data_IF_721122723585
#
_entry.id   IF_721122723585
#
_cell.length_a   1.000
_cell.length_b   1.000
_cell.length_c   1.000
_cell.angle_alpha   90.00
_cell.angle_beta   90.00
_cell.angle_gamma   90.00
#
_symmetry.space_group_name_H-M   'P 1'
#
loop_
_entity.id
_entity.type
_entity.pdbx_description
1 polymer ?
#
# COMPACT_ATOMS: atom_id res chain seq x y z
N UNK A 1 -3.98 28.44 12.18
CA UNK A 1 -4.84 27.81 13.81
C UNK A 1 -4.43 28.05 14.83
N UNK A 2 -5.62 27.99 16.00
CA UNK A 2 -5.75 28.75 16.68
C UNK A 2 -5.07 27.56 18.03
N UNK A 3 -3.38 27.54 18.53
CA UNK A 3 -2.80 27.08 19.50
C UNK A 3 -4.11 26.48 21.00
N UNK A 4 -3.88 25.07 20.57
CA UNK A 4 -4.19 24.25 21.46
C UNK A 4 -3.65 23.38 22.49
N UNK A 5 -3.99 23.84 24.18
CA UNK A 5 -3.44 23.47 25.02
C UNK A 5 -3.70 22.14 24.83
N UNK A 6 -2.47 21.48 25.28
CA UNK A 6 -2.42 19.58 25.91
C UNK A 6 -1.31 19.63 26.57
N UNK A 7 -1.43 17.55 27.33
CA UNK A 7 -0.56 17.55 27.70
C UNK A 7 0.30 16.12 26.64
N UNK A 8 1.85 16.77 26.64
CA UNK A 8 2.16 15.69 26.31
C UNK A 8 3.30 14.96 26.71
N UNK A 9 3.07 13.62 26.87
CA UNK A 9 3.76 12.63 27.55
C UNK A 9 4.73 11.57 26.46
N UNK A 10 5.83 12.76 26.79
CA UNK A 10 6.84 11.26 26.00
C UNK A 10 6.62 10.05 25.62
N UNK A 11 6.68 9.59 27.10
CA UNK A 11 6.25 7.84 27.03
C UNK A 11 5.62 7.29 25.73
N UNK A 12 4.71 7.91 25.42
CA UNK A 12 4.14 7.66 23.90
C UNK A 12 4.98 7.22 23.04
N UNK A 13 5.78 7.62 23.14
CA UNK A 13 6.90 7.79 22.07
C UNK A 13 8.18 7.12 22.39
N UNK A 14 8.05 5.82 23.18
CA UNK A 14 8.83 5.54 24.25
C UNK A 14 10.32 6.35 24.48
N UNK A 15 10.28 7.74 24.52
CA UNK A 15 11.18 8.49 25.41
C UNK A 15 11.10 8.76 26.93
N UNK A 16 12.14 9.07 27.37
CA UNK A 16 11.86 9.16 28.60
C UNK A 16 11.70 10.37 29.27
N UNK A 17 10.73 10.91 30.30
CA UNK A 17 10.32 12.25 30.31
C UNK A 17 9.37 11.87 31.28
N UNK A 18 8.80 12.86 32.67
CA UNK A 18 7.46 13.41 32.32
C UNK A 18 6.56 14.29 31.49
N UNK A 19 4.80 13.85 32.13
CA UNK A 19 4.01 14.66 31.18
C UNK A 19 4.53 16.24 31.35
N UNK A 20 4.07 16.83 30.27
CA UNK A 20 4.21 18.28 30.11
C UNK A 20 3.32 19.02 29.01
N UNK A 21 2.94 19.84 29.95
CA UNK A 21 1.60 21.01 29.47
C UNK A 21 2.73 21.72 28.23
N UNK A 22 1.68 21.58 27.36
CA UNK A 22 2.43 22.38 25.97
C UNK A 22 1.08 22.99 24.96
N UNK A 23 1.56 23.76 24.28
CA UNK A 23 0.87 24.81 23.46
C UNK A 23 0.76 23.67 21.92
N UNK A 24 -0.21 23.27 21.54
CA UNK A 24 -0.05 22.19 20.27
C UNK A 24 -0.71 23.06 18.84
N UNK A 25 0.10 23.26 17.94
CA UNK A 25 0.01 24.14 16.88
C UNK A 25 0.22 24.19 15.87
N UNK A 26 0.01 24.46 14.66
CA UNK A 26 -0.25 23.88 13.50
C UNK A 26 0.65 25.09 12.89
N UNK A 27 1.61 25.01 11.90
CA UNK A 27 1.82 26.31 11.47
C UNK A 27 2.14 26.06 9.86
N UNK A 28 1.56 26.82 9.45
CA UNK A 28 1.79 26.76 8.13
C UNK A 28 1.81 28.21 7.24
N UNK A 29 2.76 28.02 6.40
CA UNK A 29 3.37 29.05 5.17
C UNK A 29 2.41 29.09 4.07
N UNK A 30 1.90 30.43 4.07
CA UNK A 30 1.05 30.93 2.85
C UNK A 30 2.09 31.36 1.87
N UNK A 31 2.43 30.25 0.59
CA UNK A 31 3.25 30.91 -0.47
C UNK A 31 4.58 29.60 -0.49
N UNK A 32 4.74 29.42 0.65
CA UNK A 32 6.29 27.88 0.43
C UNK A 32 5.78 26.71 0.52
N UNK A 33 4.96 25.75 -0.14
CA UNK A 33 4.28 24.61 -0.28
C UNK A 33 5.15 23.53 0.50
N UNK A 34 6.32 23.56 1.66
CA UNK A 34 7.37 22.80 2.14
C UNK A 34 7.10 23.52 4.00
N UNK A 35 6.55 24.30 3.92
CA UNK A 35 6.99 24.64 5.53
C UNK A 35 5.43 25.03 6.39
N UNK A 36 5.02 23.71 6.83
CA UNK A 36 3.99 23.25 7.02
C UNK A 36 3.81 22.57 8.07
N UNK A 37 3.88 22.77 9.86
CA UNK A 37 4.80 21.89 10.47
C UNK A 37 3.40 22.01 11.80
N UNK A 38 3.39 20.48 12.74
CA UNK A 38 2.67 20.23 13.74
C UNK A 38 4.05 20.66 14.88
N UNK A 39 3.88 21.74 15.87
CA UNK A 39 4.70 22.46 16.93
C UNK A 39 4.26 22.06 18.28
N UNK A 40 4.97 21.69 18.68
CA UNK A 40 4.87 21.16 20.96
C UNK A 40 5.65 22.72 21.44
N UNK A 41 5.14 23.39 22.18
CA UNK A 41 5.59 24.03 22.85
C UNK A 41 5.58 24.18 24.06
N UNK A 42 6.31 24.27 25.11
CA UNK A 42 6.24 23.79 26.54
C UNK A 42 5.47 25.44 26.74
N UNK A 43 4.44 24.73 27.63
CA UNK A 43 3.53 26.44 27.89
C UNK A 43 4.05 26.36 29.13
N UNK A 44 4.71 26.21 29.78
CA UNK A 44 5.60 26.87 31.07
C UNK A 44 6.81 27.78 30.73
N UNK A 45 7.95 26.86 29.68
CA UNK A 45 9.05 27.34 29.40
C UNK A 45 9.02 28.46 27.96
N UNK A 46 8.11 28.49 27.07
CA UNK A 46 7.97 28.46 25.72
C UNK A 46 8.95 27.76 24.65
N UNK A 47 9.77 26.74 25.35
CA UNK A 47 10.49 25.96 24.59
C UNK A 47 10.02 25.10 23.95
N UNK A 48 10.32 25.16 22.21
CA UNK A 48 10.04 24.15 21.11
C UNK A 48 10.72 22.60 22.17
N UNK A 49 9.80 21.63 22.36
CA UNK A 49 9.84 20.48 22.45
C UNK A 49 9.81 19.80 21.32
N UNK A 50 8.82 19.62 20.22
CA UNK A 50 8.88 19.05 19.09
C UNK A 50 8.58 19.70 18.02
N UNK A 51 9.04 19.52 16.55
CA UNK A 51 8.48 19.44 15.50
C UNK A 51 8.30 18.41 14.81
N UNK A 52 7.36 18.39 14.02
CA UNK A 52 6.52 17.23 13.16
C UNK A 52 6.25 18.09 12.18
N UNK A 53 7.47 17.99 10.81
CA UNK A 53 6.97 18.50 9.42
C UNK A 53 5.62 17.77 9.31
N UNK A 54 4.84 18.69 9.23
CA UNK A 54 3.39 18.68 8.54
C UNK A 54 3.42 18.96 6.87
N UNK A 55 4.72 18.65 5.97
CA UNK A 55 4.85 19.08 4.87
C UNK A 55 4.29 17.49 4.54
N UNK A 56 2.83 17.54 4.05
CA UNK A 56 2.87 16.99 2.75
C UNK A 56 4.00 16.55 1.96
N UNK A 57 5.15 16.08 1.93
CA UNK A 57 5.57 15.57 0.60
C UNK A 57 4.44 15.51 -0.32
N UNK A 58 4.27 16.16 -1.39
CA UNK A 58 3.09 16.24 -2.38
C UNK A 58 3.32 14.75 -2.88
N UNK A 59 2.17 13.85 -3.01
CA UNK A 59 2.31 12.44 -3.48
C UNK A 59 3.08 13.06 -5.01
N UNK A 60 3.78 11.83 -5.30
CA UNK A 60 4.89 11.74 -6.13
C UNK A 60 4.51 10.48 -7.27
N UNK A 61 3.73 10.34 -7.84
CA UNK A 61 3.36 9.28 -8.25
C UNK A 61 3.97 9.66 -10.15
N UNK A 62 3.92 7.94 -10.57
CA UNK A 62 5.13 8.02 -11.76
C UNK A 62 4.31 6.67 -12.12
N UNK A 63 3.78 6.80 -13.66
CA UNK A 63 2.96 5.51 -13.84
C UNK A 63 3.52 5.29 -15.45
N UNK A 64 3.88 3.83 -15.33
CA UNK A 64 4.57 3.60 -17.07
C UNK A 64 3.48 2.52 -17.41
N UNK A 65 3.34 2.55 -19.09
CA UNK A 65 3.58 1.86 -19.43
C UNK A 65 3.88 0.48 -20.29
N UNK A 66 4.12 -0.38 -20.24
CA UNK A 66 4.26 -1.36 -20.56
C UNK A 66 3.90 -2.03 -22.31
N UNK A 67 2.84 -1.40 -22.05
CA UNK A 67 2.07 -1.73 -23.89
C UNK A 67 2.09 -3.22 -23.87
N UNK A 68 1.72 -3.83 -23.12
CA UNK A 68 1.36 -5.64 -23.22
C UNK A 68 2.71 -6.27 -23.58
N UNK A 69 4.18 -5.61 -23.09
CA UNK A 69 5.37 -6.41 -23.32
C UNK A 69 6.09 -6.42 -21.76
N UNK A 70 7.28 -7.15 -22.43
CA UNK A 70 8.44 -7.02 -20.95
C UNK A 70 9.26 -5.93 -20.78
N UNK A 71 9.02 -4.54 -21.00
CA UNK A 71 9.60 -3.39 -21.22
C UNK A 71 9.40 -3.29 -19.56
N UNK A 72 10.62 -2.47 -19.18
CA UNK A 72 10.50 -2.35 -17.62
C UNK A 72 11.31 -1.24 -18.08
N UNK A 73 10.65 0.02 -17.19
CA UNK A 73 9.37 0.08 -16.91
C UNK A 73 8.66 0.34 -17.89
N UNK A 74 8.77 0.80 -19.42
CA UNK A 74 7.68 0.84 -20.43
C UNK A 74 7.90 2.43 -20.42
N UNK A 75 7.07 2.95 -21.24
CA UNK A 75 6.91 4.12 -21.33
C UNK A 75 6.05 5.41 -20.52
N UNK A 76 6.76 5.95 -19.48
CA UNK A 76 6.33 6.62 -18.40
C UNK A 76 5.01 7.85 -19.17
N UNK A 77 3.47 7.25 -18.57
CA UNK A 77 2.48 7.60 -19.57
C UNK A 77 1.75 8.79 -19.16
N UNK A 78 1.79 8.61 -16.96
CA UNK A 78 1.06 9.77 -16.17
C UNK A 78 1.94 10.29 -14.91
N UNK A 79 2.08 11.38 -14.37
CA UNK A 79 3.05 11.85 -13.48
C UNK A 79 1.82 12.58 -12.80
N UNK A 80 2.47 12.96 -11.33
CA UNK A 80 1.80 13.64 -10.34
C UNK A 80 1.03 15.28 -11.56
N UNK A 81 -0.05 15.63 -11.00
CA UNK A 81 -0.71 16.78 -11.34
C UNK A 81 -1.15 16.60 -12.88
N UNK A 82 -0.91 15.90 -13.80
CA UNK A 82 -1.07 15.43 -14.97
C UNK A 82 -2.66 15.15 -15.30
N UNK A 83 -2.99 15.12 -16.18
CA UNK A 83 -4.83 14.69 -16.65
C UNK A 83 -4.38 13.38 -17.15
N UNK A 84 -5.64 12.71 -17.17
CA UNK A 84 -5.77 11.18 -18.07
C UNK A 84 -4.82 11.04 -18.59
N UNK A 85 -3.90 9.43 -19.39
CA UNK A 85 -3.10 9.25 -19.94
C UNK A 85 -3.63 8.60 -21.32
N UNK A 86 -5.37 8.44 -20.98
CA UNK A 86 -6.12 7.38 -22.29
C UNK A 86 -5.69 6.47 -21.94
N UNK A 87 -5.07 5.67 -21.12
CA UNK A 87 -4.78 4.21 -21.16
C UNK A 87 -5.46 3.64 -19.93
N UNK A 88 -6.36 3.08 -19.49
CA UNK A 88 -7.27 2.87 -18.25
C UNK A 88 -6.49 2.17 -17.47
N UNK A 89 -5.67 1.21 -17.55
CA UNK A 89 -5.01 0.53 -16.45
C UNK A 89 -4.01 1.63 -15.42
N UNK A 90 -3.66 2.72 -16.63
CA UNK A 90 -2.48 3.49 -16.06
C UNK A 90 -3.22 4.40 -14.87
N UNK A 91 -4.22 5.50 -15.71
CA UNK A 91 -5.27 5.97 -14.78
C UNK A 91 -5.70 5.41 -13.58
N UNK A 92 -6.27 4.02 -13.72
CA UNK A 92 -6.44 3.36 -12.48
C UNK A 92 -5.41 3.24 -11.98
N UNK A 93 -4.69 2.99 -12.09
CA UNK A 93 -2.96 2.52 -10.82
C UNK A 93 -3.00 3.98 -10.27
N UNK A 94 -2.97 5.32 -11.76
CA UNK A 94 -2.60 6.44 -10.50
C UNK A 94 -3.46 6.68 -9.84
N UNK A 95 -4.95 6.57 -9.89
CA UNK A 95 -5.66 6.97 -9.02
C UNK A 95 -5.87 5.93 -7.48
N UNK A 96 -5.89 4.81 -7.75
CA UNK A 96 -5.68 3.57 -6.54
C UNK A 96 -4.50 4.17 -5.55
N UNK A 97 -3.18 4.01 -6.62
CA UNK A 97 -1.50 4.58 -5.59
C UNK A 97 -2.41 5.78 -4.92
N UNK A 98 -3.15 6.60 -5.32
CA UNK A 98 -3.47 8.30 -4.65
C UNK A 98 -4.04 7.87 -3.35
N UNK A 99 -5.27 6.97 -3.52
CA UNK A 99 -6.32 6.78 -2.24
C UNK A 99 -5.19 6.12 -1.52
N UNK A 100 -4.70 4.98 -1.42
CA UNK A 100 -3.82 4.16 -0.67
C UNK A 100 -3.18 5.29 -0.10
N UNK A 101 -2.24 5.91 -0.77
CA UNK A 101 -1.30 6.98 0.06
C UNK A 101 -1.81 7.83 1.21
N UNK A 102 -3.43 7.94 0.68
CA UNK A 102 -4.12 8.83 1.20
C UNK A 102 -4.45 8.29 2.60
N UNK A 103 -4.70 6.79 2.38
CA UNK A 103 -5.58 6.19 2.91
C UNK A 103 -4.45 6.03 4.64
N UNK A 104 -2.50 5.60 4.27
CA UNK A 104 -1.73 5.41 5.11
C UNK A 104 -1.21 7.10 5.61
N UNK A 105 -1.46 8.19 4.90
CA UNK A 105 -1.27 9.32 5.85
C UNK A 105 -2.01 9.57 6.66
N UNK A 106 -3.45 9.38 5.80
CA UNK A 106 -4.42 10.07 7.06
C UNK A 106 -4.93 8.88 8.60
N UNK A 107 -4.68 7.84 8.15
CA UNK A 107 -4.82 6.82 9.39
C UNK A 107 -3.48 6.31 10.08
N UNK A 108 -2.26 6.37 9.29
CA UNK A 108 -0.88 6.14 10.43
C UNK A 108 0.09 7.36 10.27
N UNK A 109 -0.10 8.46 9.50
CA UNK A 109 0.77 9.67 9.57
C UNK A 109 2.17 9.54 8.41
N UNK A 110 1.52 8.27 7.53
CA UNK A 110 3.03 7.52 6.97
C UNK A 110 2.81 8.34 5.86
N UNK A 111 3.97 8.87 5.28
CA UNK A 111 4.68 9.72 4.28
C UNK A 111 4.78 8.73 3.36
N UNK A 112 4.58 8.11 2.54
CA UNK A 112 4.60 6.72 1.10
C UNK A 112 5.22 5.73 1.75
N UNK A 113 5.84 4.92 0.89
CA UNK A 113 6.64 3.55 1.21
C UNK A 113 7.60 3.61 2.45
N UNK A 114 8.48 4.80 2.30
CA UNK A 114 10.01 4.65 3.21
C UNK A 114 9.09 5.48 4.46
N UNK A 115 7.87 6.14 4.29
CA UNK A 115 7.71 7.20 5.35
C UNK A 115 8.69 8.19 5.74
N UNK A 116 9.10 8.77 4.07
CA UNK A 116 9.71 9.62 3.69
C UNK A 116 9.86 10.66 2.40
N UNK A 117 8.66 10.10 1.19
CA UNK A 117 7.34 11.05 0.62
C UNK A 117 8.72 9.99 -0.98
N UNK A 118 8.98 8.53 -0.64
CA UNK A 118 9.42 8.31 -1.97
C UNK A 118 8.42 8.26 -3.17
N UNK A 119 8.78 8.37 -4.16
CA UNK A 119 8.01 8.42 -5.08
C UNK A 119 7.08 7.11 -5.60
N UNK A 120 6.02 6.96 -5.46
CA UNK A 120 4.84 5.71 -6.04
C UNK A 120 4.72 5.59 -7.42
N UNK A 121 5.76 4.37 -7.88
CA UNK A 121 5.93 3.93 -8.94
C UNK A 121 5.32 2.84 -9.55
N UNK A 122 4.43 2.43 -10.92
CA UNK A 122 4.06 1.23 -10.70
C UNK A 122 4.21 1.36 -12.45
N UNK A 123 4.08 0.20 -12.95
CA UNK A 123 4.36 0.20 -14.52
C UNK A 123 3.13 -1.05 -14.63
N UNK A 124 2.26 -0.82 -15.71
CA UNK A 124 0.80 -1.70 -15.74
C UNK A 124 1.08 -2.17 -17.28
N UNK A 125 -0.07 -3.14 -17.81
CA UNK A 125 0.23 -3.82 -18.91
C UNK A 125 1.51 -4.54 -19.16
N UNK A 126 1.76 -4.66 -17.67
CA UNK A 126 3.58 -5.76 -17.71
C UNK A 126 3.28 -7.40 -17.97
N UNK A 127 3.88 -7.48 -18.60
CA UNK A 127 4.37 -9.05 -19.50
C UNK A 127 5.22 -9.48 -18.54
N UNK A 128 5.34 -10.32 -17.83
CA UNK A 128 6.49 -11.29 -16.83
C UNK A 128 7.18 -11.85 -17.99
N UNK A 129 8.63 -12.01 -18.22
CA UNK A 129 9.13 -13.02 -18.59
C UNK A 129 8.53 -14.28 -18.34
N UNK A 130 8.32 -15.07 -19.22
CA UNK A 130 8.04 -16.65 -19.25
C UNK A 130 9.06 -17.78 -19.87
N UNK A 131 10.25 -17.02 -20.33
CA UNK A 131 10.79 -17.76 -21.28
C UNK A 131 10.81 -18.45 -22.58
N UNK A 132 9.66 -17.83 -23.30
CA UNK A 132 9.26 -17.55 -24.53
C UNK A 132 9.77 -16.51 -25.10
N UNK A 133 9.74 -17.19 -26.54
CA UNK A 133 10.60 -15.96 -27.29
C UNK A 133 9.62 -15.63 -29.02
N UNK A 134 8.50 -14.68 -29.49
CA UNK A 134 8.27 -13.71 -28.32
C UNK A 134 7.34 -14.09 -27.07
N UNK A 135 7.74 -13.81 -25.79
CA UNK A 135 7.35 -13.63 -24.26
C UNK A 135 5.90 -13.67 -24.99
N UNK A 136 5.09 -15.14 -24.40
CA UNK A 136 3.28 -14.46 -24.42
C UNK A 136 3.28 -14.50 -23.16
N UNK A 137 2.44 -12.97 -23.47
CA UNK A 137 1.60 -12.48 -21.89
C UNK A 137 1.05 -13.64 -20.91
N UNK A 138 1.17 -13.73 -19.57
CA UNK A 138 0.97 -14.85 -18.85
C UNK A 138 -0.81 -14.51 -19.00
N UNK A 139 -1.71 -15.17 -18.95
CA UNK A 139 -3.29 -14.65 -18.94
C UNK A 139 -3.34 -13.61 -17.66
N UNK A 140 -4.61 -12.75 -17.77
CA UNK A 140 -4.91 -11.56 -16.82
C UNK A 140 -4.65 -12.31 -15.47
N UNK A 141 -3.43 -11.78 -14.34
CA UNK A 141 -3.98 -12.58 -12.93
C UNK A 141 -2.32 -12.14 -13.00
N UNK A 142 -1.74 -11.07 -13.05
CA UNK A 142 -0.16 -10.53 -12.75
C UNK A 142 -0.80 -9.49 -11.88
N UNK A 143 -0.20 -9.34 -10.60
CA UNK A 143 0.11 -7.95 -10.15
C UNK A 143 1.71 -8.08 -9.03
N UNK A 144 1.95 -7.90 -8.84
CA UNK A 144 3.78 -7.62 -7.93
C UNK A 144 4.16 -6.83 -7.47
N UNK A 145 4.84 -6.34 -6.15
CA UNK A 145 5.76 -5.42 -6.00
C UNK A 145 7.30 -5.95 -5.84
N UNK A 146 7.86 -5.08 -6.75
CA UNK A 146 9.08 -5.19 -6.58
C UNK A 146 10.36 -4.06 -6.51
N UNK A 147 10.71 -4.00 -5.68
CA UNK A 147 12.15 -3.08 -5.67
C UNK A 147 11.67 -1.36 -5.51
N UNK A 148 10.43 -1.10 -5.03
CA UNK A 148 10.23 0.17 -4.76
C UNK A 148 8.90 0.68 -6.28
N UNK A 149 8.74 -0.20 -6.69
CA UNK A 149 7.45 -0.54 -8.04
C UNK A 149 6.82 -1.94 -7.94
N UNK A 150 5.52 -1.23 -8.22
CA UNK A 150 4.12 -2.07 -8.37
C UNK A 150 4.16 -2.53 -9.91
N UNK A 151 3.73 -3.54 -9.93
CA UNK A 151 3.47 -4.40 -11.71
C UNK A 151 2.12 -5.04 -11.99
N UNK A 152 1.39 -4.58 -13.03
CA UNK A 152 0.35 -5.08 -13.09
C UNK A 152 0.26 -5.18 -14.47
N UNK A 153 -0.37 -6.76 -14.57
CA UNK A 153 -0.98 -7.08 -16.03
C UNK A 153 -2.23 -6.42 -16.70
N UNK A 154 -2.01 -6.71 -17.90
CA UNK A 154 -3.34 -6.05 -18.75
C UNK A 154 -4.47 -6.14 -17.90
N UNK A 155 -5.15 -5.08 -17.36
CA UNK A 155 -6.83 -5.62 -16.59
C UNK A 155 -6.60 -5.95 -15.13
N UNK A 156 -5.83 -5.91 -14.98
CA UNK A 156 -5.22 -6.67 -13.34
C UNK A 156 -4.87 -5.39 -12.16
N UNK A 157 -5.52 -4.01 -12.70
CA UNK A 157 -5.83 -3.04 -11.51
C UNK A 157 -6.94 -2.70 -10.80
N UNK A 158 -7.16 -3.33 -9.99
CA UNK A 158 -8.16 -2.84 -9.04
C UNK A 158 -7.50 -2.27 -7.83
N UNK A 159 -8.27 -1.52 -7.10
CA UNK A 159 -8.00 -0.47 -5.70
C UNK A 159 -7.17 -1.51 -4.85
N UNK A 160 -7.92 -2.66 -4.10
CA UNK A 160 -7.49 -3.60 -3.01
C UNK A 160 -6.27 -4.27 -3.73
N UNK A 161 -6.30 -4.78 -4.67
CA UNK A 161 -5.25 -4.99 -5.42
C UNK A 161 -3.59 -3.78 -5.63
N UNK A 162 -3.84 -3.34 -6.23
CA UNK A 162 -3.02 -1.87 -5.96
C UNK A 162 -3.00 -1.48 -4.53
N UNK A 163 -3.99 -1.30 -3.90
CA UNK A 163 -3.50 -0.86 -2.11
C UNK A 163 -2.22 -2.86 -1.69
N UNK A 164 -2.48 -3.89 -1.77
CA UNK A 164 -2.16 -4.89 -1.58
C UNK A 164 -0.39 -4.77 -2.26
N UNK A 165 -0.56 -4.51 -3.40
CA UNK A 165 0.65 -4.31 -3.72
C UNK A 165 1.35 -3.06 -3.23
N UNK A 166 1.16 -2.25 -3.16
CA UNK A 166 1.50 -0.84 -2.27
C UNK A 166 1.95 -1.32 -0.77
N UNK A 167 1.67 -2.31 0.06
CA UNK A 167 1.52 -2.61 0.96
C UNK A 167 2.72 -3.93 1.34
N UNK A 168 2.87 -4.42 0.33
CA UNK A 168 4.42 -5.16 0.22
C UNK A 168 5.52 -3.90 -0.11
N UNK A 169 5.07 -3.12 -0.17
CA UNK A 169 6.24 -1.72 -0.32
C UNK A 169 6.45 -1.23 0.91
N UNK A 170 5.48 -1.04 1.79
CA UNK A 170 5.44 -0.24 3.31
C UNK A 170 6.45 -1.57 4.15
N UNK A 171 5.04 -2.74 3.94
CA UNK A 171 6.18 -4.07 4.24
C UNK A 171 7.63 -4.25 4.79
N UNK A 172 8.30 -4.02 3.80
CA UNK A 172 9.53 -3.87 2.64
C UNK A 172 10.41 -3.28 3.84
N UNK A 173 9.86 -2.14 3.90
CA UNK A 173 10.81 -0.74 4.52
C UNK A 173 10.52 -0.49 6.12
N UNK A 174 9.29 -1.49 6.75
CA UNK A 174 9.12 -1.45 8.41
C UNK A 174 9.53 -2.87 9.00
N UNK A 175 8.77 -3.85 8.74
CA UNK A 175 8.80 -5.01 9.55
C UNK A 175 9.98 -5.71 8.50
N UNK A 176 10.65 -5.60 7.02
CA UNK A 176 11.23 -6.40 6.73
C UNK A 176 10.95 -8.02 6.25
N UNK A 177 9.83 -8.29 6.67
CA UNK A 177 9.77 -9.69 6.70
C UNK A 177 9.52 -10.41 5.38
N UNK A 178 10.67 -11.53 5.45
CA UNK A 178 11.34 -12.44 4.55
C UNK A 178 10.24 -13.31 3.61
N UNK A 179 9.78 -12.91 2.42
CA UNK A 179 8.60 -13.23 1.67
C UNK A 179 8.99 -14.77 0.96
N UNK A 180 8.85 -15.71 1.93
CA UNK A 180 9.09 -17.23 2.22
C UNK A 180 8.42 -17.66 3.41
N UNK A 181 7.82 -19.07 3.21
CA UNK A 181 6.92 -19.66 4.50
C UNK A 181 6.11 -18.95 5.09
N UNK A 182 6.00 -19.30 6.43
CA UNK A 182 5.21 -18.37 7.17
C UNK A 182 5.40 -16.86 7.27
N UNK A 183 6.41 -16.11 7.45
CA UNK A 183 6.75 -15.04 7.36
C UNK A 183 6.32 -14.04 5.95
N UNK A 184 6.09 -14.89 5.03
CA UNK A 184 5.83 -14.40 3.75
C UNK A 184 4.30 -14.22 3.23
N UNK A 185 3.78 -15.60 4.42
CA UNK A 185 2.05 -15.59 4.08
C UNK A 185 1.58 -14.63 4.88
N UNK A 186 2.06 -14.52 6.25
CA UNK A 186 1.77 -12.87 7.09
C UNK A 186 2.20 -11.86 6.46
N UNK A 187 3.10 -11.46 5.25
CA UNK A 187 3.07 -10.45 4.82
C UNK A 187 2.17 -10.36 3.26
N UNK A 188 1.40 -11.65 2.97
CA UNK A 188 0.30 -11.50 2.42
C UNK A 188 -0.74 -11.30 2.80
N UNK A 189 -1.03 -11.70 3.93
CA UNK A 189 -1.98 -11.70 5.01
C UNK A 189 -2.32 -9.61 5.31
N UNK A 190 -1.46 -9.16 5.83
CA UNK A 190 -0.93 -7.85 5.68
C UNK A 190 -1.47 -6.71 4.85
N UNK A 191 -0.96 -7.35 3.72
CA UNK A 191 -1.21 -7.36 1.92
C UNK A 191 -2.95 -7.03 2.13
N UNK A 192 -3.66 -8.16 2.42
CA UNK A 192 -4.61 -8.31 2.08
C UNK A 192 -5.39 -7.45 2.67
N UNK A 193 -5.26 -7.41 4.11
CA UNK A 193 -5.97 -6.63 5.43
C UNK A 193 -5.94 -5.09 4.49
N UNK A 194 -4.64 -4.82 4.47
CA UNK A 194 -4.86 -3.20 4.16
C UNK A 194 -5.17 -2.73 2.97
N UNK A 195 -5.39 -4.11 1.85
CA UNK A 195 -5.75 -3.69 0.19
C UNK A 195 -7.29 -3.46 1.11
N UNK A 196 -7.95 -4.46 1.46
CA UNK A 196 -9.84 -4.38 1.75
C UNK A 196 -9.85 -3.15 2.55
N UNK A 197 -9.29 -2.70 3.57
CA UNK A 197 -9.30 -1.52 4.00
C UNK A 197 -9.18 0.02 3.51
N UNK A 198 -8.42 -0.07 2.59
CA UNK A 198 -8.56 1.01 1.40
C UNK A 198 -10.09 0.86 0.61
N UNK A 199 -10.27 -0.20 0.15
CA UNK A 199 -11.25 -0.08 -0.89
C UNK A 199 -12.53 0.06 0.01
N UNK A 200 -12.50 -0.41 1.17
CA UNK A 200 -13.75 -0.11 1.83
C UNK A 200 -13.65 1.50 2.25
N UNK A 201 -12.70 2.13 2.12
CA UNK A 201 -12.85 3.69 1.91
C UNK A 201 -12.73 4.96 1.66
N UNK A 202 -12.14 3.98 0.10
CA UNK A 202 -12.18 4.75 -1.16
C UNK A 202 -13.65 5.04 -1.66
N UNK A 203 -14.61 4.87 -1.79
CA UNK A 203 -15.71 5.20 -2.35
C UNK A 203 -15.90 4.43 -3.42
N UNK A 204 -14.74 3.54 -4.08
CA UNK A 204 -14.76 3.05 -5.61
C UNK A 204 -15.01 1.96 -5.49
N UNK A 205 -15.08 1.14 -6.94
CA UNK A 205 -15.23 -0.75 -7.12
C UNK A 205 -16.73 -0.55 -6.73
N UNK A 206 -17.05 -1.79 -6.15
CA UNK A 206 -17.73 -2.59 -5.31
C UNK A 206 -18.05 -2.85 -4.31
N UNK A 207 -18.42 -2.16 -3.07
CA UNK A 207 -18.09 -2.13 -1.74
C UNK A 207 -19.92 -2.69 -1.09
N UNK A 208 -20.35 -3.78 -1.60
CA UNK A 208 -21.37 -4.32 -1.23
C UNK A 208 -21.29 -5.71 -0.47
N UNK A 209 -21.90 -5.60 1.07
CA UNK A 209 -21.61 -6.63 1.95
C UNK A 209 -21.66 -7.93 1.75
N UNK A 210 -21.91 -8.51 0.51
CA UNK A 210 -21.50 -9.66 -0.44
C UNK A 210 -20.13 -9.56 -0.88
N UNK A 211 -19.46 -8.89 -1.44
CA UNK A 211 -18.09 -8.83 -1.35
C UNK A 211 -17.09 -8.23 -0.95
N UNK A 212 -17.61 -7.85 0.63
CA UNK A 212 -16.86 -7.71 1.78
C UNK A 212 -15.18 -8.69 1.99
N UNK A 213 -14.38 -8.12 2.53
CA UNK A 213 -13.37 -9.32 2.48
C UNK A 213 -13.11 -10.23 1.15
N UNK A 214 -13.73 -9.58 0.38
CA UNK A 214 -13.18 -10.53 -0.88
C UNK A 214 -11.39 -9.36 -1.16
N UNK A 215 -10.49 -10.50 -2.03
CA UNK A 215 -9.59 -9.79 -2.19
C UNK A 215 -9.56 -9.86 -4.29
N UNK A 216 -9.99 -8.73 -4.84
CA UNK A 216 -9.90 -8.82 -6.17
C UNK A 216 -11.63 -8.94 -7.23
N UNK A 217 -12.23 -8.47 -6.16
CA UNK A 217 -13.50 -8.89 -6.65
C UNK A 217 -13.56 -8.07 -7.37
N UNK A 218 -13.22 -6.88 -7.96
CA UNK A 218 -13.21 -5.95 -9.55
C UNK A 218 -12.73 -6.34 -10.45
N UNK A 219 -11.77 -7.22 -10.40
CA UNK A 219 -11.22 -7.62 -11.31
C UNK A 219 -12.15 -8.49 -12.38
N UNK A 220 -11.81 -8.35 -14.10
CA UNK A 220 -12.62 -9.14 -14.78
C UNK A 220 -12.74 -10.46 -14.76
N UNK A 221 -11.65 -11.10 -13.64
CA UNK A 221 -12.33 -12.66 -13.16
C UNK A 221 -12.95 -12.97 -12.05
N UNK A 222 -13.21 -11.90 -11.48
CA UNK A 222 -13.93 -11.72 -10.00
C UNK A 222 -12.37 -12.35 -8.58
N UNK A 223 -12.54 -12.52 -7.58
CA UNK A 223 -12.26 -12.01 -6.50
C UNK A 223 -11.38 -13.43 -6.56
N UNK A 224 -10.17 -13.22 -6.01
CA UNK A 224 -8.98 -14.05 -5.50
C UNK A 224 -8.83 -14.84 -4.71
N UNK A 225 -9.34 -14.76 -3.29
CA UNK A 225 -9.41 -14.67 -2.26
C UNK A 225 -10.18 -14.46 -1.12
N UNK A 226 -10.69 -15.02 0.00
CA UNK A 226 -11.83 -14.58 0.77
C UNK A 226 -11.00 -14.91 2.34
N UNK A 227 -10.97 -13.41 3.21
CA UNK A 227 -10.43 -13.40 4.25
C UNK A 227 -11.40 -14.01 4.96
N UNK A 228 -12.51 -14.20 4.91
CA UNK A 228 -13.35 -14.53 5.73
C UNK A 228 -14.30 -16.28 5.55
N UNK A 229 -13.74 -16.53 3.90
CA UNK A 229 -14.02 -17.96 3.87
C UNK A 229 -12.72 -18.21 2.82
N UNK A 230 -12.05 -18.56 3.59
CA UNK A 230 -10.98 -19.01 2.46
C UNK A 230 -10.22 -20.08 1.95
N UNK A 231 -11.26 -21.01 3.15
CA UNK A 231 -11.39 -22.32 1.96
C UNK A 231 -12.29 -22.29 0.87
N UNK A 232 -13.25 -21.64 0.46
CA UNK A 232 -14.30 -21.77 -1.13
C UNK A 232 -13.07 -21.14 -2.13
N UNK A 233 -11.83 -20.53 -1.64
CA UNK A 233 -10.89 -20.04 -3.32
C UNK A 233 -9.62 -21.27 -2.50
N UNK A 234 -9.84 -22.10 -1.70
CA UNK A 234 -8.94 -23.50 -1.60
C UNK A 234 -7.91 -23.08 -0.56
N UNK A 235 -7.75 -22.47 0.18
CA UNK A 235 -6.73 -21.96 0.56
C UNK A 235 -7.04 -22.52 2.30
N UNK A 236 -6.28 -22.22 2.88
CA UNK A 236 -6.24 -22.89 4.20
C UNK A 236 -7.06 -21.47 5.50
N UNK A 237 -7.73 -21.92 5.94
CA UNK A 237 -8.28 -20.95 7.45
C UNK A 237 -7.49 -20.95 8.80
N UNK A 238 -6.87 -22.84 8.95
CA UNK A 238 -5.92 -22.82 9.77
C UNK A 238 -4.60 -23.48 9.95
N UNK A 239 -3.89 -24.05 10.63
CA UNK A 239 -2.15 -24.49 10.55
C UNK A 239 -3.38 -26.10 10.17
N UNK A 240 -3.95 -26.58 10.65
CA UNK A 240 -4.22 -27.97 10.89
C UNK A 240 -5.03 -28.43 9.66
N UNK A 241 -5.63 -27.50 8.45
CA UNK A 241 -6.32 -27.28 7.39
C UNK A 241 -5.47 -28.38 6.77
N UNK A 242 -6.70 -29.45 6.01
CA UNK A 242 -5.45 -30.21 4.56
C UNK A 242 -5.19 -29.33 3.59
N UNK A 243 -5.60 -28.06 3.43
CA UNK A 243 -5.20 -27.10 2.38
C UNK A 243 -3.77 -26.47 2.68
N UNK A 244 -3.15 -26.50 3.99
CA UNK A 244 -2.18 -25.89 4.46
C UNK A 244 -0.96 -26.06 3.35
N UNK A 245 0.28 -25.50 2.86
CA UNK A 245 1.10 -25.41 2.48
C UNK A 245 1.89 -25.94 2.96
N UNK A 246 2.92 -26.97 3.50
CA UNK A 246 4.31 -26.84 4.08
C UNK A 246 5.45 -26.32 3.54
N UNK A 247 6.08 -26.01 4.35
CA UNK A 247 7.47 -25.39 3.92
C UNK A 247 8.46 -25.76 3.09
N UNK A 248 8.11 -26.79 2.48
CA UNK A 248 8.62 -28.21 1.97
C UNK A 248 8.63 -28.02 0.67
N UNK A 249 6.91 -27.17 0.07
CA UNK A 249 6.66 -26.30 -1.10
C UNK A 249 7.23 -25.80 -1.57
N UNK A 250 7.93 -25.65 -2.62
CA UNK A 250 8.88 -24.51 -3.12
C UNK A 250 7.97 -23.52 -4.02
N UNK A 251 6.81 -24.45 -4.46
CA UNK A 251 5.62 -23.46 -5.05
C UNK A 251 4.99 -22.19 -4.29
N UNK A 252 5.12 -21.50 -4.78
CA UNK A 252 4.38 -20.17 -3.80
C UNK A 252 5.38 -20.47 -2.58
N UNK A 253 6.96 -20.17 -2.78
CA UNK A 253 7.82 -20.35 -1.59
C UNK A 253 7.18 -20.28 -0.19
N UNK A 254 6.62 -21.82 -0.78
CA UNK A 254 6.31 -22.56 0.59
C UNK A 254 5.07 -22.16 1.12
N UNK A 255 4.14 -21.45 0.44
CA UNK A 255 2.83 -21.25 0.58
C UNK A 255 2.65 -19.96 0.67
N UNK A 256 3.07 -18.94 0.38
CA UNK A 256 3.11 -17.45 1.12
C UNK A 256 1.53 -16.93 0.59
N UNK A 257 1.12 -16.85 -0.23
CA UNK A 257 -0.30 -16.62 -0.85
C UNK A 257 -0.81 -17.29 -0.33
N UNK A 258 -1.09 -19.06 -0.69
CA UNK A 258 -2.18 -20.04 -0.21
C UNK A 258 -2.31 -19.46 1.74
N UNK A 259 -1.40 -19.75 1.97
CA UNK A 259 -1.81 -19.75 3.62
C UNK A 259 -1.82 -18.78 3.86
N UNK A 260 -1.83 -17.63 3.55
CA UNK A 260 -1.99 -16.11 4.05
C UNK A 260 -3.63 -16.20 4.82
N UNK A 261 -4.77 -16.92 4.61
CA UNK A 261 -5.56 -16.73 4.88
C UNK A 261 -5.91 -17.61 6.56
N UNK A 262 -4.62 -18.25 7.17
CA UNK A 262 -4.49 -18.77 8.16
C UNK A 262 -3.78 -17.52 9.73
N UNK A 263 -3.80 -16.76 8.85
CA UNK A 263 -3.38 -15.80 10.23
C UNK A 263 -4.74 -14.44 10.28
#
# INVERSE_FOLDING_TARGET
TIPELAIFDPSVLDEPGAPVLVWDLEISSAGVLDANARVLVSAVSGQVLRVWPTVQSARDRKIYDANSTTNNPGTLVRVEGYGASGVADADNAYVFLGDTYDFYLMVHGRDSLDDAGLPLSATVRYCAPNGTNPPACPPPGLAFYSRGRMYFGTGFVADDVTAHELTHGVTAFESGLIYTNASGAINESFSDIWGEFVDLGNGRGTDTAAVRWLIGEDLPGGALRSMTNPPAFGDPDRLGSPLYQPPSNTNDFGGVHRNSGVN
#
